data_IF_179699932683
#
_entry.id   IF_179699932683
#
_cell.length_a   1.000
_cell.length_b   1.000
_cell.length_c   1.000
_cell.angle_alpha   90.00
_cell.angle_beta   90.00
_cell.angle_gamma   90.00
#
_symmetry.space_group_name_H-M   'P 1'
#
loop_
_entity.id
_entity.type
_entity.pdbx_description
1 polymer ?
#
# COMPACT_ATOMS: atom_id res chain seq x y z
N UNK A 1 17.09 19.95 13.93
CA UNK A 1 16.52 19.56 15.46
C UNK A 1 15.96 17.99 15.06
N UNK A 2 16.94 17.02 15.51
CA UNK A 2 16.27 15.73 15.38
C UNK A 2 15.30 15.12 16.72
N UNK A 3 14.16 14.64 16.52
CA UNK A 3 12.91 14.06 17.19
C UNK A 3 12.51 12.89 16.11
N UNK A 4 13.38 11.66 15.81
CA UNK A 4 12.67 10.45 15.94
C UNK A 4 12.65 9.52 17.30
N UNK A 5 11.35 9.49 17.91
CA UNK A 5 11.45 8.50 18.55
C UNK A 5 9.69 8.94 18.96
N UNK A 6 9.27 7.75 19.57
CA UNK A 6 8.12 7.03 19.37
C UNK A 6 7.01 7.07 18.54
N UNK A 7 6.16 6.25 17.98
CA UNK A 7 5.99 5.08 18.92
C UNK A 7 4.58 4.67 18.94
N UNK A 8 4.36 3.62 18.69
CA UNK A 8 3.06 2.77 18.38
C UNK A 8 2.46 2.56 17.19
N UNK A 9 2.50 1.27 16.61
CA UNK A 9 1.34 0.12 16.20
C UNK A 9 1.54 -1.05 16.42
N UNK A 10 1.02 -1.29 17.35
CA UNK A 10 0.57 -3.01 17.37
C UNK A 10 -0.70 -2.17 17.09
N UNK A 11 -0.66 -2.60 15.94
CA UNK A 11 -2.58 -3.06 15.53
C UNK A 11 -2.64 -4.24 14.77
N UNK A 12 -2.74 -5.44 15.69
CA UNK A 12 -3.24 -6.41 15.15
C UNK A 12 -4.73 -6.35 14.97
N UNK A 13 -4.85 -6.79 13.54
CA UNK A 13 -6.13 -7.31 13.47
C UNK A 13 -7.26 -6.59 12.86
N UNK A 14 -8.04 -7.16 11.80
CA UNK A 14 -9.68 -6.56 11.15
C UNK A 14 -9.62 -5.23 10.52
N UNK A 15 -9.04 -5.29 8.81
CA UNK A 15 -10.23 -5.15 8.37
C UNK A 15 -10.51 -6.40 6.99
N UNK A 16 -11.84 -6.61 7.05
CA UNK A 16 -11.37 -7.78 6.19
C UNK A 16 -11.49 -7.21 4.62
N UNK A 17 -11.15 -7.76 3.77
CA UNK A 17 -10.74 -7.56 2.48
C UNK A 17 -11.96 -7.35 1.52
N UNK A 18 -13.11 -6.99 1.48
CA UNK A 18 -14.25 -7.15 0.42
C UNK A 18 -13.31 -7.53 -0.55
N UNK A 19 -13.30 -8.50 -1.45
CA UNK A 19 -13.13 -8.38 -2.67
C UNK A 19 -14.26 -7.65 -3.50
N UNK A 20 -13.83 -6.98 -5.09
CA UNK A 20 -15.32 -6.81 -5.31
C UNK A 20 -16.00 -7.31 -6.34
N UNK A 21 -15.24 -8.72 -6.89
CA UNK A 21 -16.10 -9.84 -6.71
C UNK A 21 -17.30 -10.50 -6.16
N UNK A 22 -17.21 -9.48 -4.23
CA UNK A 22 -18.58 -9.98 -3.71
C UNK A 22 -19.52 -9.34 -3.18
N UNK A 23 -19.27 -8.21 -3.97
CA UNK A 23 -20.52 -7.17 -3.68
C UNK A 23 -20.77 -6.71 -5.70
N UNK A 24 -20.32 -7.12 -6.75
CA UNK A 24 -20.78 -7.13 -7.74
C UNK A 24 -20.77 -5.96 -9.09
N UNK A 25 -19.72 -5.42 -8.01
CA UNK A 25 -18.78 -3.75 -8.75
C UNK A 25 -17.96 -3.74 -10.09
N UNK A 26 -18.19 -4.05 -10.78
CA UNK A 26 -17.42 -3.72 -12.06
C UNK A 26 -15.80 -3.12 -11.74
N UNK A 27 -15.18 -3.79 -11.66
CA UNK A 27 -13.71 -3.26 -11.73
C UNK A 27 -13.43 -1.61 -11.30
N UNK A 28 -14.16 -1.18 -10.14
CA UNK A 28 -13.90 -0.07 -9.63
C UNK A 28 -12.26 0.44 -9.06
N UNK A 29 -11.45 1.16 -9.51
CA UNK A 29 -10.45 1.15 -9.74
C UNK A 29 -10.35 1.32 -8.01
N UNK A 30 -10.13 0.56 -7.41
CA UNK A 30 -9.95 0.57 -5.26
C UNK A 30 -8.71 1.74 -5.37
N UNK A 31 -9.25 3.02 -5.16
CA UNK A 31 -8.45 3.94 -4.19
C UNK A 31 -7.57 3.72 -3.29
N UNK A 32 -6.15 3.70 -3.26
CA UNK A 32 -5.52 3.58 -1.77
C UNK A 32 -4.96 5.06 -1.40
N UNK A 33 -5.73 4.84 -0.08
CA UNK A 33 -5.27 6.22 1.12
C UNK A 33 -4.43 6.06 1.86
N UNK A 34 -3.86 6.74 3.20
CA UNK A 34 -3.19 6.11 4.28
C UNK A 34 -3.78 5.33 5.04
N UNK A 35 -5.39 5.01 4.85
CA UNK A 35 -5.59 4.19 5.74
C UNK A 35 -5.60 2.69 5.66
N UNK A 36 -5.55 2.36 3.75
CA UNK A 36 -5.00 1.31 3.67
C UNK A 36 -3.88 0.40 4.25
N UNK A 37 -3.95 -0.58 4.80
CA UNK A 37 -3.24 -1.35 4.89
C UNK A 37 -2.20 -2.16 4.29
N UNK A 38 -1.53 -3.04 4.59
CA UNK A 38 -0.28 -3.88 4.09
C UNK A 38 -0.96 -4.73 3.18
N UNK A 39 -2.21 -5.33 3.48
CA UNK A 39 -2.79 -6.45 2.92
C UNK A 39 -3.27 -6.13 1.46
N UNK A 40 -3.60 -4.50 1.50
CA UNK A 40 -4.38 -3.96 0.23
C UNK A 40 -3.73 -3.60 -0.95
N UNK A 41 -2.38 -3.01 -0.11
CA UNK A 41 -1.52 -2.57 -0.89
C UNK A 41 -0.43 -3.89 -1.35
N UNK A 42 -0.41 -5.05 -1.23
CA UNK A 42 0.24 -6.12 -1.24
C UNK A 42 -0.78 -6.80 -2.54
N UNK A 43 -1.95 -6.38 -2.18
CA UNK A 43 -2.99 -7.19 -3.12
C UNK A 43 -3.00 -6.53 -4.55
N UNK A 44 -3.08 -5.34 -4.77
CA UNK A 44 -2.57 -4.31 -5.52
C UNK A 44 -1.37 -4.74 -6.35
N UNK A 45 -0.90 -4.67 -5.53
CA UNK A 45 0.92 -4.85 -6.37
C UNK A 45 0.95 -6.02 -7.38
N UNK A 46 0.49 -7.52 -6.59
CA UNK A 46 0.25 -8.68 -6.84
C UNK A 46 -0.65 -8.31 -8.79
N UNK A 47 -1.89 -7.72 -8.14
CA UNK A 47 -2.16 -7.56 -9.43
C UNK A 47 -1.76 -6.95 -10.39
N UNK A 48 -0.67 -6.23 -10.54
CA UNK A 48 0.31 -5.35 -11.03
C UNK A 48 1.22 -6.11 -11.12
N UNK A 49 1.39 -7.79 -11.45
CA UNK A 49 2.34 -8.22 -11.36
C UNK A 49 3.51 -8.08 -10.23
N UNK A 50 3.71 -7.12 -9.95
CA UNK A 50 4.63 -7.28 -8.26
C UNK A 50 4.44 -8.26 -7.16
N UNK A 51 5.58 -9.49 -7.22
CA UNK A 51 5.37 -10.43 -5.75
C UNK A 51 7.01 -9.62 -5.12
N UNK A 52 6.39 -9.01 -3.85
CA UNK A 52 7.48 -8.46 -3.03
C UNK A 52 7.36 -9.37 -1.94
N UNK A 53 9.14 -9.38 -1.46
CA UNK A 53 9.15 -10.23 -0.28
C UNK A 53 8.45 -9.42 0.80
N UNK A 54 8.27 -10.44 2.38
CA UNK A 54 8.14 -9.42 3.43
C UNK A 54 8.47 -8.01 3.51
N UNK A 55 10.34 -8.42 3.61
CA UNK A 55 11.12 -7.07 3.72
C UNK A 55 10.62 -5.92 2.69
N UNK A 56 10.61 -6.06 1.43
CA UNK A 56 10.63 -5.23 0.57
C UNK A 56 8.70 -4.72 0.18
N UNK A 57 7.63 -5.56 0.79
CA UNK A 57 6.52 -5.05 1.02
C UNK A 57 6.51 -3.89 2.65
N UNK A 58 7.18 -4.21 3.62
CA UNK A 58 7.32 -3.35 4.93
C UNK A 58 7.92 -2.41 4.36
N UNK A 59 9.46 -1.73 3.60
CA UNK A 59 9.62 -1.10 2.70
C UNK A 59 9.12 -0.12 2.07
N UNK A 60 8.24 -0.94 1.35
CA UNK A 60 7.05 0.15 0.42
C UNK A 60 5.70 0.59 0.99
N UNK A 61 6.03 -0.42 2.00
CA UNK A 61 4.59 0.51 2.87
C UNK A 61 4.85 1.72 3.57
N UNK A 62 6.34 1.75 3.58
CA UNK A 62 7.00 3.22 4.70
C UNK A 62 6.42 4.23 3.87
N UNK A 63 6.83 3.89 2.83
CA UNK A 63 6.86 5.15 1.06
C UNK A 63 5.46 5.18 0.86
N UNK A 64 4.91 4.13 0.47
CA UNK A 64 3.46 4.12 0.44
C UNK A 64 2.78 5.02 1.38
N UNK A 65 3.17 5.15 2.37
CA UNK A 65 2.06 6.00 3.99
C UNK A 65 2.66 7.33 3.43
N UNK A 66 3.93 7.51 2.78
CA UNK A 66 4.13 9.25 2.98
C UNK A 66 3.94 9.50 1.66
N UNK A 67 3.77 8.71 0.91
CA UNK A 67 2.88 9.27 -0.66
C UNK A 67 1.37 9.34 -0.62
N UNK A 68 0.85 8.68 0.26
CA UNK A 68 -0.53 8.59 0.93
C UNK A 68 -1.07 9.81 1.37
N UNK A 69 -0.28 10.32 2.48
CA UNK A 69 -0.51 11.53 3.61
C UNK A 69 -0.56 12.45 2.56
N UNK A 70 0.62 12.64 1.48
CA UNK A 70 0.41 13.95 0.58
C UNK A 70 -0.26 14.08 -0.74
N UNK A 71 -1.21 12.53 -0.94
CA UNK A 71 -1.65 12.34 -2.15
C UNK A 71 -2.93 11.61 -1.35
N UNK A 72 -4.05 12.44 -1.25
CA UNK A 72 -5.27 11.10 -0.51
C UNK A 72 -5.43 10.40 -1.04
N UNK A 73 -5.42 9.91 -2.94
CA UNK A 73 -5.73 9.11 -4.05
C UNK A 73 -4.52 8.36 -4.68
N UNK A 74 -4.16 7.27 -3.97
CA UNK A 74 -3.16 6.26 -4.61
C UNK A 74 -3.49 5.65 -5.79
N UNK A 75 -2.88 5.63 -6.90
CA UNK A 75 -3.15 4.60 -8.30
C UNK A 75 -2.33 3.66 -8.39
N UNK A 76 -2.72 2.92 -9.49
CA UNK A 76 -1.82 2.17 -10.19
C UNK A 76 -0.83 2.44 -10.31
N UNK A 77 -0.56 3.56 -10.83
CA UNK A 77 0.41 4.34 -11.59
C UNK A 77 2.14 4.84 -10.48
N UNK A 78 1.05 5.47 -9.65
CA UNK A 78 1.57 5.60 -8.43
C UNK A 78 2.22 4.47 -7.79
N UNK A 79 1.46 3.18 -7.72
CA UNK A 79 2.27 2.20 -6.88
C UNK A 79 3.16 1.31 -7.81
N UNK A 80 2.70 1.54 -9.17
CA UNK A 80 4.52 1.17 -10.14
C UNK A 80 5.43 1.82 -9.97
N UNK A 81 4.98 3.30 -9.83
CA UNK A 81 6.31 4.36 -9.38
C UNK A 81 7.07 4.13 -7.88
N UNK A 82 5.84 3.74 -7.02
CA UNK A 82 6.73 3.59 -5.24
C UNK A 82 7.62 2.20 -5.86
N UNK A 83 7.11 0.97 -6.99
CA UNK A 83 8.15 -0.40 -6.83
C UNK A 83 9.44 -0.22 -8.04
N UNK A 84 9.13 1.00 -8.66
CA UNK A 84 9.87 0.79 -9.97
C UNK A 84 11.22 1.86 -9.07
N UNK A 85 11.31 2.68 -8.21
CA UNK A 85 12.52 3.55 -8.08
C UNK A 85 12.47 2.63 -7.12
N UNK A 86 12.91 1.07 -6.76
CA UNK A 86 13.81 0.31 -6.01
C UNK A 86 14.81 -0.52 -7.14
N UNK A 87 13.90 -0.66 -8.28
CA UNK A 87 14.91 -0.92 -9.42
C UNK A 87 16.08 -0.74 -9.88
N UNK A 88 16.02 0.32 -9.61
CA UNK A 88 16.93 1.38 -10.64
C UNK A 88 18.28 1.21 -9.55
N UNK A 89 18.57 0.64 -9.09
CA UNK A 89 20.81 0.89 -8.57
C UNK A 89 21.61 0.71 -9.42
#
# INVERSE_FOLDING_TARGET
SGIHQDGFLKSRENYEIIRPEDVGFPSASIVLTARSGRHALKFHLERLGHQLSKQDLDETYKRFLTLADAKLDIDDNDLQSLVAYRLVK
#
